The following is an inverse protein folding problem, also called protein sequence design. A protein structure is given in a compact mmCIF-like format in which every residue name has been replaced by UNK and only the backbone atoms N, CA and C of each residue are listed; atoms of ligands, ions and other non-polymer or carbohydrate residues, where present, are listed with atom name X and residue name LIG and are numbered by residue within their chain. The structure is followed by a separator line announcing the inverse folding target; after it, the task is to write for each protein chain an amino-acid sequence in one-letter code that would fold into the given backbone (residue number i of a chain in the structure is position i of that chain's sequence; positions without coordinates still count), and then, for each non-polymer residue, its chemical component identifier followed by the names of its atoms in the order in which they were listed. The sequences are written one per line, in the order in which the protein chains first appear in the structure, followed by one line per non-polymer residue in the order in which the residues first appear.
data_IF_740745453154
#
_entry.id   IF_740745453154
#
_cell.length_a   1.000
_cell.length_b   1.000
_cell.length_c   1.000
_cell.angle_alpha   90.00
_cell.angle_beta   90.00
_cell.angle_gamma   90.00
#
_symmetry.space_group_name_H-M   'P 1'
#
loop_
_entity.id
_entity.type
_entity.pdbx_description
1 polymer ?
#
# COMPACT_ATOMS: atom_id res chain seq x y z
N UNK A 1 -4.14 17.54 -10.73
CA UNK A 1 -3.87 15.71 -10.89
C UNK A 1 -4.72 14.94 -9.44
N UNK A 2 -4.75 14.03 -9.41
CA UNK A 2 -5.14 13.11 -8.47
C UNK A 2 -4.35 12.03 -8.68
N UNK A 3 -3.86 11.56 -7.49
CA UNK A 3 -2.91 10.46 -7.62
C UNK A 3 -3.05 9.06 -6.38
N UNK A 4 -2.72 8.24 -6.36
CA UNK A 4 -2.76 6.91 -5.33
C UNK A 4 -1.41 7.32 -4.58
N UNK A 5 -1.71 7.23 -3.37
CA UNK A 5 -0.56 7.16 -2.42
C UNK A 5 -0.69 5.83 -0.96
N UNK A 6 0.22 5.10 -1.08
CA UNK A 6 0.34 4.18 -0.43
C UNK A 6 1.30 4.66 1.13
N UNK A 7 0.75 4.53 2.27
CA UNK A 7 1.47 5.00 3.89
C UNK A 7 1.86 3.70 4.42
N UNK A 8 2.99 3.27 3.81
CA UNK A 8 3.30 2.16 4.51
C UNK A 8 4.34 2.45 6.23
N UNK A 9 3.83 1.74 7.10
CA UNK A 9 4.66 1.92 8.33
C UNK A 9 4.64 0.20 9.07
N UNK A 10 5.44 0.25 10.04
CA UNK A 10 6.21 -1.11 10.68
C UNK A 10 5.46 -0.45 12.27
N UNK A 11 5.00 -1.62 12.65
CA UNK A 11 4.34 -1.49 13.77
C UNK A 11 5.67 -2.08 15.04
N UNK A 12 5.58 -1.46 15.90
CA UNK A 12 6.62 -1.01 17.35
C UNK A 12 6.78 -2.44 17.32
N UNK A 13 5.80 -3.49 17.77
CA UNK A 13 5.69 -4.55 18.51
C UNK A 13 6.77 -5.54 17.63
N UNK A 14 7.16 -5.44 17.17
CA UNK A 14 8.22 -6.91 15.92
C UNK A 14 9.52 -7.00 16.69
N UNK A 15 9.53 -7.40 17.34
CA UNK A 15 10.99 -8.12 17.80
C UNK A 15 12.18 -8.43 17.13
N UNK A 16 12.85 -8.28 16.16
CA UNK A 16 13.82 -8.26 15.43
C UNK A 16 13.72 -9.45 14.07
N UNK A 17 12.95 -10.40 14.04
CA UNK A 17 12.63 -11.63 13.42
C UNK A 17 11.69 -12.01 12.84
N UNK A 18 10.46 -10.83 12.96
CA UNK A 18 9.40 -10.59 12.18
C UNK A 18 9.59 -9.20 11.17
N UNK A 19 9.24 -8.87 10.13
CA UNK A 19 8.58 -7.74 9.26
C UNK A 19 7.64 -7.95 9.36
N UNK A 20 6.83 -6.67 10.17
CA UNK A 20 5.19 -6.26 9.45
C UNK A 20 5.04 -4.62 9.27
N UNK A 21 4.77 -4.66 8.13
CA UNK A 21 4.19 -3.78 7.45
C UNK A 21 2.41 -3.28 7.59
N UNK A 22 1.94 -2.38 8.01
CA UNK A 22 0.67 -1.88 7.60
C UNK A 22 0.96 -0.78 6.46
N UNK A 23 -0.27 -0.65 5.66
CA UNK A 23 -0.56 0.21 4.59
C UNK A 23 -1.83 0.65 4.29
N UNK A 24 -1.84 1.71 4.39
CA UNK A 24 -3.06 2.81 4.39
C UNK A 24 -3.27 3.43 2.71
N UNK A 25 -4.17 3.26 2.12
CA UNK A 25 -4.33 3.53 0.66
C UNK A 25 -5.05 4.74 0.70
N UNK A 26 -4.74 5.79 0.07
CA UNK A 26 -5.84 6.82 -0.15
C UNK A 26 -5.34 7.53 -2.15
N UNK A 27 -6.23 8.21 -1.85
CA UNK A 27 -6.22 9.49 -3.42
C UNK A 27 -6.24 10.79 -2.51
N UNK A 28 -4.65 11.51 -2.98
CA UNK A 28 -4.80 12.56 -3.16
C UNK A 28 -5.20 13.15 -3.78
N UNK A 29 -6.43 14.67 -3.87
CA UNK A 29 -7.41 15.43 -4.62
C UNK A 29 -6.05 16.65 -5.02
N UNK A 30 -6.65 17.19 -5.82
CA UNK A 30 -6.00 18.08 -6.73
C UNK A 30 -6.12 19.26 -5.37
N UNK A 31 -6.83 19.45 -4.29
CA UNK A 31 -6.61 20.66 -3.04
C UNK A 31 -5.29 20.14 -2.26
N UNK A 32 -4.85 18.92 -2.29
CA UNK A 32 -3.70 18.15 -1.61
C UNK A 32 -5.36 17.59 -0.04
N UNK A 33 -6.77 17.21 0.11
CA UNK A 33 -7.24 16.40 1.09
C UNK A 33 -6.99 14.86 0.04
N UNK A 34 -6.83 14.41 1.11
CA UNK A 34 -6.37 12.75 0.96
C UNK A 34 -8.16 11.87 1.46
N UNK A 35 -8.31 10.99 0.71
CA UNK A 35 -9.46 9.97 0.58
C UNK A 35 -9.40 8.80 0.67
N UNK A 36 -9.48 8.24 2.15
CA UNK A 36 -9.27 6.79 2.89
C UNK A 36 -10.08 5.84 1.73
N UNK A 37 -9.12 4.97 0.96
CA UNK A 37 -9.64 4.29 0.41
C UNK A 37 -9.57 2.48 0.79
N UNK A 38 -8.22 2.42 1.26
CA UNK A 38 -8.11 1.36 1.99
C UNK A 38 -7.51 1.22 3.30
N UNK A 39 -7.69 0.84 4.52
CA UNK A 39 -6.69 0.97 5.57
C UNK A 39 -6.39 -0.21 6.41
N UNK A 40 -6.80 -1.72 5.47
CA UNK A 40 -6.95 -2.96 5.98
C UNK A 40 -5.75 -3.91 5.97
N UNK A 41 -4.73 -3.04 4.90
CA UNK A 41 -3.71 -4.10 3.86
C UNK A 41 -2.33 -3.33 4.66
N UNK A 42 -1.24 -4.44 4.28
CA UNK A 42 -0.30 -5.32 4.87
C UNK A 42 0.21 -6.58 4.78
N UNK A 43 1.35 -6.69 5.25
CA UNK A 43 1.78 -8.23 5.40
C UNK A 43 2.71 -8.57 6.61
N UNK A 44 2.68 -9.80 6.57
CA UNK A 44 3.95 -10.07 7.68
C UNK A 44 5.01 -11.02 7.21
N UNK A 45 6.95 -10.96 7.01
CA UNK A 45 6.97 -11.79 6.60
C UNK A 45 8.32 -11.99 7.74
N UNK A 46 8.51 -13.46 7.70
CA UNK A 46 9.92 -13.78 8.82
C UNK A 46 11.14 -13.30 7.86
N UNK A 47 12.15 -12.65 8.71
CA UNK A 47 13.05 -11.69 7.93
C UNK A 47 13.40 -10.54 9.10
N UNK A 48 14.82 -10.22 8.50
CA UNK A 48 15.27 -9.28 9.52
C UNK A 48 15.13 -7.67 8.49
N UNK A 49 15.13 -6.88 9.22
CA UNK A 49 15.09 -5.30 8.92
C UNK A 49 16.17 -5.12 8.11
N UNK A 50 17.68 -6.02 8.03
CA UNK A 50 18.63 -5.88 7.75
C UNK A 50 18.69 -6.32 6.24
N UNK A 51 18.01 -6.81 5.99
CA UNK A 51 18.06 -7.86 4.66
C UNK A 51 17.20 -7.00 3.62
N UNK A 52 15.90 -6.35 4.21
CA UNK A 52 14.68 -5.89 3.53
C UNK A 52 15.21 -4.46 3.07
N UNK A 53 14.91 -3.95 1.65
CA UNK A 53 15.27 -3.08 0.99
C UNK A 53 14.06 -2.17 0.90
N UNK A 54 14.52 -0.85 0.72
CA UNK A 54 13.58 0.31 0.97
C UNK A 54 12.86 -0.18 -0.85
N UNK A 55 13.16 -0.36 -1.83
CA UNK A 55 12.51 -0.72 -2.98
C UNK A 55 11.78 -1.91 -2.88
N UNK A 56 12.07 -3.04 -1.98
CA UNK A 56 11.31 -4.29 -2.04
C UNK A 56 9.98 -3.62 -1.32
N UNK A 57 9.86 -2.77 -0.06
CA UNK A 57 9.21 -2.60 0.70
C UNK A 57 8.44 -1.68 -0.05
N UNK A 58 8.21 -1.00 -0.87
CA UNK A 58 7.72 -0.28 -1.96
C UNK A 58 7.13 -0.95 -2.77
N UNK A 59 7.66 -1.87 -3.70
CA UNK A 59 7.08 -2.59 -4.12
C UNK A 59 5.77 -3.89 -3.90
N UNK A 60 6.42 -4.14 -2.71
CA UNK A 60 5.03 -4.90 -1.92
C UNK A 60 3.73 -4.11 -1.18
N UNK A 61 3.99 -2.91 -1.03
CA UNK A 61 3.02 -1.98 -0.60
C UNK A 61 2.20 -1.74 -1.86
N UNK A 62 2.64 -1.49 -3.20
CA UNK A 62 2.29 -1.53 -3.81
C UNK A 62 0.77 -2.62 -4.48
N UNK A 63 1.58 -3.63 -4.34
CA UNK A 63 0.73 -4.89 -4.43
C UNK A 63 -0.66 -5.23 -3.73
N UNK A 64 -0.05 -5.24 -2.16
CA UNK A 64 -1.29 -5.79 -1.22
C UNK A 64 -1.87 -4.55 -1.03
N UNK A 65 -1.83 -3.21 -1.41
CA UNK A 65 -3.30 -3.18 -2.08
C UNK A 65 -4.28 -2.99 -3.10
N UNK A 66 -3.54 -3.64 -3.86
CA UNK A 66 -4.31 -4.05 -5.23
C UNK A 66 -5.19 -5.20 -5.36
N UNK A 67 -5.89 -5.73 -5.94
CA UNK A 67 -7.23 -6.99 -6.17
C UNK A 67 -6.13 -7.99 -4.81
N UNK A 68 -7.68 -8.70 -4.05
CA UNK A 68 -7.40 -9.49 -3.26
C UNK A 68 -6.96 -11.02 -4.06
N UNK A 69 -6.16 -11.56 -3.79
CA UNK A 69 -6.12 -13.11 -4.42
C UNK A 69 -7.80 -14.25 -4.97
N UNK A 70 -8.03 -14.40 -6.12
CA UNK A 70 -8.73 -14.79 -6.64
C UNK A 70 -8.93 -16.11 -5.43
N UNK A 71 -10.25 -16.26 -4.90
CA UNK A 71 -10.25 -17.36 -3.99
C UNK A 71 -11.60 -18.58 -4.55
N UNK A 72 -11.67 -20.00 -4.76
CA UNK A 72 -12.40 -20.93 -5.21
C UNK A 72 -12.36 -20.96 -6.84
N UNK A 73 -13.56 -20.63 -7.78
CA UNK A 73 -14.10 -20.28 -8.96
C UNK A 73 -13.11 -18.99 -9.84
N UNK A 74 -13.02 -18.11 -8.94
CA UNK A 74 -13.32 -16.44 -9.44
C UNK A 74 -11.73 -16.85 -10.18
N UNK A 75 -11.98 -15.81 -11.30
CA UNK A 75 -10.86 -15.43 -11.96
C UNK A 75 -10.08 -14.45 -11.78
N UNK A 76 -8.62 -13.67 -12.16
CA UNK A 76 -7.98 -12.97 -11.75
C UNK A 76 -8.71 -11.51 -12.04
N UNK A 77 -9.29 -12.11 -13.26
CA UNK A 77 -10.06 -10.95 -14.11
C UNK A 77 -11.25 -10.14 -13.25
N UNK A 78 -11.98 -11.20 -12.72
CA UNK A 78 -13.42 -10.57 -11.80
C UNK A 78 -12.39 -9.98 -10.58
N UNK A 79 -11.35 -10.51 -9.64
CA UNK A 79 -10.96 -9.84 -8.52
C UNK A 79 -10.50 -8.47 -9.03
N UNK A 80 -10.04 -8.40 -10.25
CA UNK A 80 -9.66 -7.52 -10.42
C UNK A 80 -10.05 -6.29 -10.80
N UNK A 81 -11.43 -6.52 -11.59
CA UNK A 81 -12.27 -5.42 -11.54
C UNK A 81 -13.17 -4.96 -10.69
N UNK A 82 -13.20 -5.65 -9.56
CA UNK A 82 -13.99 -5.97 -8.07
C UNK A 82 -13.39 -4.75 -7.60
N UNK A 83 -12.13 -5.28 -7.55
CA UNK A 83 -11.17 -4.30 -6.91
C UNK A 83 -11.20 -2.76 -6.72
N UNK A 84 -11.32 -2.05 -8.60
CA UNK A 84 -11.16 -1.14 -9.25
C UNK A 84 -12.35 -0.41 -8.84
N UNK A 85 -13.56 -1.05 -8.90
CA UNK A 85 -14.84 -0.88 -9.14
C UNK A 85 -15.35 -0.64 -7.56
N UNK A 86 -14.70 -0.93 -6.81
CA UNK A 86 -15.03 -0.75 -5.03
C UNK A 86 -13.89 0.31 -5.03
N UNK A 87 -12.86 0.67 -5.42
CA UNK A 87 -11.98 2.13 -5.14
C UNK A 87 -13.00 3.24 -5.94
N UNK A 88 -13.59 2.54 -7.08
CA UNK A 88 -14.67 4.25 -7.64
C UNK A 88 -15.67 4.34 -6.89
N UNK A 89 -16.28 3.81 -6.09
CA UNK A 89 -17.66 3.63 -5.28
C UNK A 89 -17.31 4.52 -4.24
N UNK A 90 -16.16 4.24 -3.69
CA UNK A 90 -15.42 5.32 -2.48
C UNK A 90 -15.49 6.26 -2.96
N UNK A 91 -15.00 6.59 -3.99
CA UNK A 91 -14.65 7.75 -4.65
C UNK A 91 -15.97 8.83 -4.85
N UNK A 92 -16.96 8.58 -5.80
CA UNK A 92 -17.93 8.57 -5.58
C UNK A 92 -19.07 8.97 -4.80
N UNK A 93 -18.97 7.99 -4.08
CA UNK A 93 -19.53 8.93 -2.14
C UNK A 93 -18.94 9.82 -1.84
N UNK A 94 -17.62 10.49 -1.93
CA UNK A 94 -17.34 11.80 -1.85
C UNK A 94 -17.49 12.65 -2.92
N UNK A 95 -18.16 12.35 -3.87
CA UNK A 95 -18.19 13.05 -5.16
C UNK A 95 -16.87 13.77 -5.85
N UNK A 96 -16.33 12.51 -5.97
CA UNK A 96 -15.68 12.53 -7.21
C UNK A 96 -15.39 11.65 -7.94
N UNK A 97 -15.96 11.79 -9.25
CA UNK A 97 -16.21 10.93 -10.52
C UNK A 97 -14.74 10.71 -11.10
N UNK A 98 -14.39 9.66 -11.76
CA UNK A 98 -13.61 9.13 -11.91
C UNK A 98 -13.63 7.83 -12.98
N UNK A 99 -13.15 7.44 -13.97
CA UNK A 99 -13.24 6.17 -14.48
C UNK A 99 -12.26 5.43 -14.48
N UNK A 100 -12.56 4.24 -14.00
CA UNK A 100 -11.52 3.00 -13.73
C UNK A 100 -10.23 2.78 -14.72
N UNK A 101 -10.55 2.97 -15.87
CA UNK A 101 -9.39 2.94 -16.62
C UNK A 101 -8.40 4.40 -16.74
N UNK A 102 -9.06 5.45 -16.15
CA UNK A 102 -7.98 6.62 -15.34
C UNK A 102 -7.43 6.01 -14.25
N UNK A 103 -8.42 5.75 -13.13
CA UNK A 103 -7.46 5.08 -11.71
C UNK A 103 -6.48 4.39 -12.08
N UNK A 104 -6.88 2.86 -13.09
CA UNK A 104 -5.36 2.53 -13.58
C UNK A 104 -4.14 3.01 -13.75
N UNK A 105 -4.32 4.08 -14.50
CA UNK A 105 -3.17 4.88 -15.11
C UNK A 105 -2.60 6.13 -14.17
N UNK A 106 -3.12 6.11 -12.77
CA UNK A 106 -3.05 7.17 -12.15
C UNK A 106 -1.31 6.86 -11.23
N UNK A 107 -0.29 7.64 -11.17
CA UNK A 107 0.78 7.99 -10.45
C UNK A 107 0.28 7.11 -9.10
N UNK A 108 1.13 5.91 -8.86
CA UNK A 108 1.19 5.38 -7.66
C UNK A 108 2.16 5.67 -6.55
N UNK A 109 2.69 6.16 -5.82
CA UNK A 109 3.43 6.64 -4.70
C UNK A 109 3.46 5.42 -3.88
N UNK A 110 4.39 5.45 -3.10
CA UNK A 110 4.75 5.04 -1.79
C UNK A 110 5.51 6.32 -0.74
N UNK A 111 4.24 6.44 0.44
CA UNK A 111 5.33 7.21 1.60
C UNK A 111 5.72 5.88 2.78
N UNK A 112 7.30 5.72 3.03
CA UNK A 112 6.97 5.11 4.60
C UNK A 112 7.64 6.15 5.40
N UNK A 113 6.51 5.48 6.39
CA UNK A 113 6.57 6.29 7.72
C UNK A 113 8.24 6.81 8.30
N UNK A 114 8.14 7.33 9.07
CA UNK A 114 9.81 7.77 9.84
C UNK A 114 10.01 6.40 10.43
N UNK A 115 9.70 5.82 11.01
CA UNK A 115 9.23 4.46 11.80
C UNK A 115 9.94 3.33 10.89
N UNK A 116 9.36 3.23 10.07
CA UNK A 116 10.07 1.98 9.29
C UNK A 116 10.86 2.77 8.25
N UNK A 117 11.56 3.92 8.00
CA UNK A 117 12.64 3.86 7.40
C UNK A 117 13.84 4.22 8.49
N UNK A 118 13.47 4.29 9.58
CA UNK A 118 14.68 4.42 10.93
C UNK A 118 15.14 2.65 11.26
N UNK A 119 14.26 2.06 10.79
CA UNK A 119 14.33 0.15 11.03
C UNK A 119 15.34 -0.30 9.64
N UNK A 120 15.04 -0.07 8.31
CA UNK A 120 16.02 0.20 7.46
C UNK A 120 17.08 0.53 7.08
N UNK A 121 17.34 1.45 8.10
CA UNK A 121 18.34 2.17 8.23
C UNK A 121 19.06 1.62 9.17
N UNK A 122 18.79 0.73 10.69
CA UNK A 122 19.36 0.10 11.26
C UNK A 122 19.73 -0.67 11.24
N UNK A 123 19.29 -1.65 9.95
CA UNK A 123 19.14 -2.97 9.35
C UNK A 123 20.46 -2.77 8.58
N UNK A 124 20.96 -1.61 7.71
CA UNK A 124 21.82 -0.99 6.56
C UNK A 124 22.89 -0.96 7.50
N UNK A 125 22.93 -1.53 8.88
CA UNK A 125 24.06 -0.67 9.28
C UNK A 125 24.60 -2.00 10.52
N UNK A 126 25.41 -2.83 9.73
CA UNK A 126 26.02 -3.59 10.78
C UNK A 126 26.84 -3.15 11.65
N UNK A 127 26.37 -3.17 13.11
CA UNK A 127 26.95 -2.66 14.04
C UNK A 127 28.46 -3.61 13.78
N UNK A 128 29.45 -2.74 13.50
CA UNK A 128 30.78 -2.94 13.79
C UNK A 128 31.53 -4.17 14.90
#
# INVERSE_FOLDING_TARGET
MIRLVSFADSDNATTGETEEVSVRHEAELDNGKLVLLLDNRGWSSIGRWSDARRRDIEETARVVVGPDEPYGEQSVEVATTGHWAFIQEILAVQGIEVEVSELRKMRHDVVLSKRLQDRLDKGSNPSG
#
